data_IF_256237942466
#
_entry.id   IF_256237942466
#
_cell.length_a   1.000
_cell.length_b   1.000
_cell.length_c   1.000
_cell.angle_alpha   90.00
_cell.angle_beta   90.00
_cell.angle_gamma   90.00
#
_symmetry.space_group_name_H-M   'P 1'
#
loop_
_entity.id
_entity.type
_entity.pdbx_description
1 polymer ?
#
# COMPACT_ATOMS: atom_id res chain seq x y z
N UNK A 1 -23.93 6.30 -28.86
CA UNK A 1 -23.18 4.89 -28.59
C UNK A 1 -22.64 5.07 -27.16
N UNK A 2 -23.02 4.65 -26.51
CA UNK A 2 -22.15 4.39 -25.19
C UNK A 2 -21.47 3.49 -25.30
N UNK A 3 -19.73 3.51 -25.45
CA UNK A 3 -18.61 2.74 -25.75
C UNK A 3 -18.94 1.77 -24.43
N UNK A 4 -18.92 0.69 -24.50
CA UNK A 4 -18.72 -0.30 -23.08
C UNK A 4 -17.28 -0.58 -23.04
N UNK A 5 -17.10 0.37 -21.47
CA UNK A 5 -15.39 -0.13 -21.10
C UNK A 5 -14.89 -1.65 -21.35
N UNK A 6 -13.95 -1.74 -22.07
CA UNK A 6 -13.08 -2.96 -21.75
C UNK A 6 -13.38 -3.81 -20.41
N UNK A 7 -14.11 -4.65 -20.11
CA UNK A 7 -13.70 -5.38 -18.45
C UNK A 7 -11.87 -5.85 -18.09
N UNK A 8 -11.52 -5.02 -17.12
CA UNK A 8 -10.10 -5.32 -17.05
C UNK A 8 -9.87 -6.65 -16.91
N UNK A 9 -8.96 -7.69 -17.65
CA UNK A 9 -8.64 -8.64 -17.53
C UNK A 9 -7.97 -9.06 -16.79
N UNK A 10 -8.80 -10.00 -15.75
CA UNK A 10 -8.87 -10.14 -13.95
C UNK A 10 -7.33 -11.02 -13.88
N UNK A 11 -6.76 -10.84 -14.59
CA UNK A 11 -5.02 -11.55 -14.13
C UNK A 11 -3.95 -10.59 -14.51
N UNK A 12 -4.08 -8.86 -14.98
CA UNK A 12 -3.33 -8.72 -15.54
C UNK A 12 -3.60 -6.92 -15.39
N UNK A 13 -3.63 -6.39 -14.25
CA UNK A 13 -4.32 -5.25 -13.96
C UNK A 13 -3.49 -4.42 -12.91
N UNK A 14 -2.72 -3.06 -12.61
CA UNK A 14 -2.38 -2.62 -11.86
C UNK A 14 -3.24 -2.58 -10.23
N UNK A 15 -4.32 -2.05 -10.63
CA UNK A 15 -5.44 -2.39 -9.37
C UNK A 15 -5.47 -4.06 -9.11
N UNK A 16 -5.84 -4.97 -9.80
CA UNK A 16 -5.80 -6.19 -9.29
C UNK A 16 -4.45 -6.58 -8.60
N UNK A 17 -3.13 -6.35 -8.71
CA UNK A 17 -1.78 -6.52 -8.59
C UNK A 17 -2.09 -5.65 -7.21
N UNK A 18 -2.11 -4.90 -6.87
CA UNK A 18 -2.21 -3.59 -5.06
C UNK A 18 -3.14 -4.41 -4.52
N UNK A 19 -4.52 -4.76 -5.13
CA UNK A 19 -5.26 -5.71 -4.43
C UNK A 19 -4.50 -6.72 -3.56
N UNK A 20 -4.05 -7.36 -4.67
CA UNK A 20 -3.66 -9.13 -3.83
C UNK A 20 -2.46 -8.45 -3.07
N UNK A 21 -1.34 -7.58 -3.39
CA UNK A 21 -0.42 -7.21 -2.46
C UNK A 21 -0.98 -6.78 -1.13
N UNK A 22 -2.01 -5.85 -1.07
CA UNK A 22 -3.19 -5.40 -0.45
C UNK A 22 -3.27 -6.95 0.73
N UNK A 23 -4.14 -7.21 0.37
CA UNK A 23 -4.64 -9.05 1.08
C UNK A 23 -3.39 -9.99 1.79
N UNK A 24 -2.29 -9.82 0.79
CA UNK A 24 -0.99 -10.43 1.51
C UNK A 24 -0.41 -9.91 2.75
N UNK A 25 -0.59 -8.45 2.98
CA UNK A 25 -0.54 -7.95 3.98
C UNK A 25 -1.38 -7.86 5.25
N UNK A 26 -2.57 -8.26 4.68
CA UNK A 26 -3.52 -8.59 6.32
C UNK A 26 -2.81 -10.15 6.98
N UNK A 27 -2.05 -10.47 6.33
CA UNK A 27 -1.41 -12.17 6.89
C UNK A 27 -0.29 -11.59 7.75
N UNK A 28 0.39 -10.50 7.69
CA UNK A 28 1.56 -10.11 8.55
C UNK A 28 0.89 -9.61 9.76
N UNK A 29 1.84 -10.05 10.60
CA UNK A 29 1.54 -10.26 12.44
C UNK A 29 1.84 -8.69 12.72
N UNK A 30 0.55 -7.55 13.45
CA UNK A 30 1.24 -6.54 13.52
C UNK A 30 1.95 -6.79 14.66
N UNK A 31 2.88 -6.26 15.35
CA UNK A 31 3.91 -6.17 16.19
C UNK A 31 3.69 -4.76 17.18
N UNK A 32 2.51 -4.29 16.86
CA UNK A 32 1.97 -3.00 17.96
C UNK A 32 1.11 -3.17 19.05
N UNK A 33 1.12 -3.27 19.96
CA UNK A 33 0.29 -3.32 20.72
C UNK A 33 -1.17 -2.50 20.87
N UNK A 34 -2.60 -2.82 21.00
CA UNK A 34 -3.85 -1.67 21.19
C UNK A 34 -4.31 -1.98 19.63
N UNK A 35 -5.31 -0.87 19.74
CA UNK A 35 -6.46 -0.67 18.44
C UNK A 35 -5.57 0.15 17.68
N UNK A 36 -4.64 0.10 16.42
CA UNK A 36 -3.85 1.32 15.44
C UNK A 36 -5.12 2.08 14.78
N UNK A 37 -4.64 3.46 15.02
CA UNK A 37 -5.25 4.42 13.96
C UNK A 37 -5.35 4.09 12.40
N UNK A 38 -3.65 3.48 12.32
CA UNK A 38 -3.70 3.10 11.16
C UNK A 38 -3.15 1.71 10.92
N UNK A 39 -3.75 0.90 10.11
CA UNK A 39 -3.56 -0.59 10.15
C UNK A 39 -2.01 -1.24 9.29
N UNK A 40 -2.04 -1.78 9.46
CA UNK A 40 -0.18 -2.62 9.08
C UNK A 40 -0.41 -2.35 7.76
N UNK A 41 -1.76 -3.29 6.98
CA UNK A 41 -1.79 -3.20 5.51
C UNK A 41 -1.33 -1.79 5.08
N UNK A 42 -1.93 -0.71 5.77
CA UNK A 42 -2.03 0.68 5.21
C UNK A 42 -1.29 1.02 5.43
N UNK A 43 0.05 1.25 6.25
CA UNK A 43 1.34 1.90 6.22
C UNK A 43 2.04 0.88 5.24
N UNK A 44 1.93 -0.39 4.75
CA UNK A 44 2.67 -1.33 3.97
C UNK A 44 2.54 -0.91 2.69
N UNK A 45 1.12 -0.69 2.40
CA UNK A 45 0.58 0.00 1.08
C UNK A 45 1.51 1.30 0.99
N UNK A 46 1.57 2.08 1.59
CA UNK A 46 1.98 3.36 1.58
C UNK A 46 3.82 3.11 1.67
N UNK A 47 4.42 2.10 1.76
CA UNK A 47 5.43 2.45 1.44
C UNK A 47 5.90 1.68 0.34
N UNK A 48 4.70 0.80 -0.20
CA UNK A 48 4.71 0.64 -1.81
C UNK A 48 4.44 1.51 -2.35
N UNK A 49 3.19 2.40 -2.40
CA UNK A 49 3.29 3.37 -3.31
C UNK A 49 4.10 4.40 -3.36
N UNK A 50 5.20 4.63 -2.31
CA UNK A 50 6.83 5.26 -2.43
C UNK A 50 7.65 5.06 -3.34
N UNK A 51 7.45 3.68 -3.05
CA UNK A 51 8.45 2.70 -4.41
C UNK A 51 7.83 2.90 -5.79
N UNK A 52 6.79 2.68 -5.45
CA UNK A 52 5.83 2.78 -7.13
C UNK A 52 6.19 3.79 -8.03
N UNK A 53 5.82 5.06 -6.69
CA UNK A 53 5.97 6.76 -7.67
C UNK A 53 7.36 7.07 -7.49
N UNK A 54 8.19 6.29 -7.16
CA UNK A 54 9.68 6.54 -7.30
C UNK A 54 10.14 7.93 -6.55
N UNK A 55 9.33 7.95 -4.93
CA UNK A 55 9.35 9.19 -4.61
C UNK A 55 10.90 8.96 -4.00
N UNK A 56 11.42 10.51 -3.85
CA UNK A 56 13.42 10.13 -3.48
C UNK A 56 13.25 10.25 -1.89
N UNK A 57 12.58 10.21 -1.32
CA UNK A 57 12.38 9.84 0.29
C UNK A 57 11.08 10.10 1.00
N UNK A 58 10.61 9.31 1.82
CA UNK A 58 9.30 9.48 2.39
C UNK A 58 8.96 11.01 3.01
N UNK A 59 9.88 11.88 3.02
CA UNK A 59 9.63 12.96 3.05
C UNK A 59 8.42 14.24 1.90
N UNK A 60 9.46 13.69 0.70
CA UNK A 60 9.13 13.65 -0.50
C UNK A 60 7.25 13.66 -0.54
N UNK A 61 7.35 12.05 -0.06
CA UNK A 61 5.93 10.85 -0.41
C UNK A 61 4.87 11.75 0.36
N UNK A 62 5.15 12.03 1.39
CA UNK A 62 4.77 12.66 2.83
C UNK A 62 4.16 14.22 1.99
N UNK A 63 4.76 15.21 1.41
CA UNK A 63 4.60 16.27 0.50
C UNK A 63 3.24 15.76 -0.55
N UNK A 64 3.53 14.52 -1.09
CA UNK A 64 2.59 14.56 -2.47
C UNK A 64 1.46 14.13 -1.58
N UNK A 65 1.04 13.34 -0.52
CA UNK A 65 0.43 13.06 0.23
C UNK A 65 -0.50 14.42 0.72
N UNK A 66 -0.05 15.03 1.34
CA UNK A 66 -1.16 16.16 1.51
C UNK A 66 -1.57 17.13 0.87
N UNK A 67 -1.13 16.83 -0.81
CA UNK A 67 -1.34 17.40 -1.91
C UNK A 67 -2.56 16.66 -2.56
N UNK A 68 -2.20 15.09 -2.46
CA UNK A 68 -3.13 13.91 -3.53
C UNK A 68 -3.35 12.78 -2.28
N UNK A 69 -4.25 12.96 -1.38
CA UNK A 69 -4.19 12.06 -0.18
C UNK A 69 -5.26 11.14 -0.94
N UNK A 70 -6.19 11.75 -1.47
CA UNK A 70 -7.25 11.09 -2.31
C UNK A 70 -7.14 9.75 -3.14
N UNK A 71 -6.15 10.09 -4.27
CA UNK A 71 -5.93 9.49 -5.13
C UNK A 71 -5.11 8.15 -4.72
N UNK A 72 -3.99 8.68 -3.73
CA UNK A 72 -3.34 7.60 -3.01
C UNK A 72 -4.22 6.54 -2.42
N UNK A 73 -5.05 6.88 -1.68
CA UNK A 73 -5.88 6.25 -0.84
C UNK A 73 -6.60 5.11 -1.99
N UNK A 74 -7.29 5.68 -3.02
CA UNK A 74 -8.09 4.91 -4.12
C UNK A 74 -7.04 3.71 -5.13
N UNK A 75 -6.05 4.20 -5.07
CA UNK A 75 -4.71 4.00 -6.47
C UNK A 75 -4.45 2.44 -5.74
N UNK A 76 -4.05 2.79 -4.52
CA UNK A 76 -3.46 1.58 -3.36
C UNK A 76 -4.33 0.86 -2.62
N UNK A 77 -5.28 1.77 -2.39
CA UNK A 77 -6.82 0.97 -1.59
C UNK A 77 -6.38 0.75 0.18
N UNK A 78 -5.69 2.28 -0.02
CA UNK A 78 -5.31 2.65 1.72
C UNK A 78 -6.61 3.46 2.57
N UNK A 79 -6.96 2.90 3.63
CA UNK A 79 -8.06 4.10 4.64
C UNK A 79 -7.47 4.83 4.82
N UNK A 80 -6.49 4.81 5.79
CA UNK A 80 -5.52 5.75 5.93
C UNK A 80 -4.24 5.79 5.34
N UNK A 81 -3.27 6.97 5.16
CA UNK A 81 -1.99 7.51 4.70
C UNK A 81 -1.34 8.50 5.63
N UNK A 82 -0.14 7.09 6.37
CA UNK A 82 0.71 7.52 7.11
C UNK A 82 1.26 9.40 6.94
N UNK A 83 1.80 9.74 7.48
CA UNK A 83 2.80 10.52 7.58
C UNK A 83 3.98 9.79 7.45
N UNK A 84 5.57 10.80 7.13
CA UNK A 84 6.90 10.14 6.93
C UNK A 84 7.03 9.72 8.65
N UNK A 85 7.12 10.26 9.56
CA UNK A 85 7.36 10.00 10.79
C UNK A 85 6.28 8.01 11.52
N UNK A 86 5.39 8.88 11.51
CA UNK A 86 4.47 7.49 11.36
C UNK A 86 4.59 6.73 10.72
N UNK A 87 4.99 6.40 9.26
CA UNK A 87 5.35 5.81 8.75
C UNK A 87 6.10 5.27 8.92
N UNK A 88 7.42 5.45 9.37
CA UNK A 88 8.93 5.13 10.20
C UNK A 88 8.42 4.04 10.96
N UNK A 89 7.60 4.75 12.42
CA UNK A 89 7.42 3.90 13.38
C UNK A 89 6.61 2.90 13.12
N UNK A 90 5.63 2.88 12.32
CA UNK A 90 4.78 1.14 12.00
C UNK A 90 5.86 0.50 11.68
N UNK A 91 6.45 0.54 10.49
CA UNK A 91 7.11 -0.08 9.59
C UNK A 91 8.57 -0.39 9.98
N UNK A 92 9.47 0.67 10.77
CA UNK A 92 10.73 0.14 11.33
C UNK A 92 10.52 -1.15 11.76
N UNK A 93 9.51 -1.68 13.21
CA UNK A 93 9.35 -2.91 13.79
C UNK A 93 9.19 -4.35 13.05
N UNK A 94 8.81 -3.83 11.69
CA UNK A 94 8.36 -5.11 11.09
C UNK A 94 9.17 -5.68 10.18
N UNK A 95 9.12 -7.36 10.32
CA UNK A 95 10.11 -8.18 10.34
C UNK A 95 10.38 -8.32 8.51
N UNK A 96 11.06 -8.00 8.11
CA UNK A 96 11.50 -8.13 6.13
C UNK A 96 10.83 -9.33 6.15
N UNK A 97 11.13 -10.71 6.50
CA UNK A 97 11.02 -11.79 6.23
C UNK A 97 9.12 -12.12 6.13
N UNK A 98 8.54 -11.39 6.89
CA UNK A 98 7.05 -11.67 6.76
C UNK A 98 6.59 -10.92 5.88
N UNK A 99 7.17 -10.33 4.99
CA UNK A 99 7.36 -8.96 3.98
C UNK A 99 6.77 -10.02 2.44
N UNK A 100 8.00 -11.13 2.23
CA UNK A 100 8.56 -11.81 1.30
C UNK A 100 7.16 -12.47 0.61
N UNK A 101 6.49 -13.16 1.06
CA UNK A 101 5.40 -13.78 0.98
C UNK A 101 4.18 -12.67 -0.27
N UNK A 102 4.38 -11.89 0.23
CA UNK A 102 3.32 -10.85 -0.77
C UNK A 102 3.80 -10.93 -2.51
N UNK A 103 5.67 -10.68 -1.99
CA UNK A 103 6.35 -10.44 -3.50
C UNK A 103 6.14 -11.75 -4.69
N UNK A 104 5.58 -12.69 -3.87
CA UNK A 104 5.86 -14.09 -4.87
C UNK A 104 4.60 -14.30 -5.18
N UNK A 105 3.50 -14.01 -4.70
CA UNK A 105 2.46 -13.81 -5.08
C UNK A 105 1.34 -12.52 -6.24
N UNK A 106 2.55 -12.49 -6.58
CA UNK A 106 2.31 -11.30 -8.09
C UNK A 106 1.97 -11.90 -9.22
N UNK A 107 2.39 -13.01 -9.22
CA UNK A 107 2.20 -13.94 -10.73
C UNK A 107 1.22 -14.66 -10.71
N UNK A 108 0.29 -15.21 -9.31
CA UNK A 108 -0.46 -16.42 -9.16
C UNK A 108 -1.80 -15.77 -9.51
#
# INVERSE_FOLDING_TARGET
MMTKSPAPRKQLSADALFRNIRESFHDIPDPRTGKPEISLPDALMSGLAMFALKEPSLLAFDQRRQQDEQNLRMIFHMEHVPCDTRQREILDPVDPEQIRPGFRNVFT
#
